data_IF_709525055808
#
_entry.id   IF_709525055808
#
_cell.length_a   1.000
_cell.length_b   1.000
_cell.length_c   1.000
_cell.angle_alpha   90.00
_cell.angle_beta   90.00
_cell.angle_gamma   90.00
#
_symmetry.space_group_name_H-M   'P 1'
#
loop_
_entity.id
_entity.type
_entity.pdbx_description
1 polymer ?
#
# COMPACT_ATOMS: atom_id res chain seq x y z
N UNK A 1 -19.47 -18.45 10.07
CA UNK A 1 -18.23 -17.71 9.70
C UNK A 1 -17.69 -17.61 8.27
N UNK A 2 -18.32 -16.97 7.37
CA UNK A 2 -18.29 -16.54 5.89
C UNK A 2 -16.52 -16.08 5.38
N UNK A 3 -16.30 -17.15 4.43
CA UNK A 3 -14.94 -16.87 4.04
C UNK A 3 -15.03 -15.93 2.99
N UNK A 4 -13.95 -14.96 2.77
CA UNK A 4 -14.34 -14.00 1.76
C UNK A 4 -13.04 -14.21 0.51
N UNK A 5 -13.62 -14.52 -0.67
CA UNK A 5 -13.12 -14.90 -1.93
C UNK A 5 -12.02 -13.71 -1.78
N UNK A 6 -11.39 -13.68 -1.35
CA UNK A 6 -9.78 -12.65 -1.76
C UNK A 6 -8.86 -13.35 -2.58
N UNK A 7 -8.30 -12.46 -3.74
CA UNK A 7 -7.46 -12.63 -4.50
C UNK A 7 -6.39 -11.52 -4.87
N UNK A 8 -5.04 -11.79 -4.54
CA UNK A 8 -4.50 -10.48 -4.18
C UNK A 8 -3.28 -10.43 -6.10
N UNK A 9 -3.94 -10.09 -6.87
CA UNK A 9 -3.90 -10.01 -8.54
C UNK A 9 -2.23 -8.88 -8.24
N UNK A 10 -1.52 -9.04 -9.53
CA UNK A 10 -1.13 -8.01 -10.31
C UNK A 10 -1.94 -6.92 -10.48
N UNK A 11 -1.59 -5.68 -10.65
CA UNK A 11 -2.31 -4.46 -11.20
C UNK A 11 -2.31 -4.92 -12.91
N UNK A 12 -3.85 -4.53 -13.44
CA UNK A 12 -4.11 -5.05 -14.58
C UNK A 12 -5.12 -3.61 -14.59
N UNK A 13 -4.99 -3.40 -16.07
CA UNK A 13 -5.88 -2.24 -16.75
C UNK A 13 -7.15 -2.25 -16.37
N UNK A 14 -8.18 -2.82 -16.23
CA UNK A 14 -9.19 -3.29 -15.91
C UNK A 14 -9.53 -3.15 -14.34
N UNK A 15 -8.70 -2.72 -14.06
CA UNK A 15 -8.89 -2.42 -12.61
C UNK A 15 -8.26 -0.78 -12.11
N UNK A 16 -8.11 0.00 -12.78
CA UNK A 16 -7.66 1.25 -12.91
C UNK A 16 -9.02 2.25 -12.61
N UNK A 17 -10.45 1.61 -12.87
CA UNK A 17 -11.34 2.72 -13.10
C UNK A 17 -11.54 3.03 -11.64
N UNK A 18 -12.10 1.75 -11.11
CA UNK A 18 -11.81 1.05 -9.53
C UNK A 18 -10.97 1.89 -8.66
N UNK A 19 -9.29 1.92 -8.97
CA UNK A 19 -8.75 2.19 -8.34
C UNK A 19 -8.87 3.91 -8.23
N UNK A 20 -8.92 4.33 -9.33
CA UNK A 20 -9.22 5.96 -9.35
C UNK A 20 -10.31 6.08 -8.46
N UNK A 21 -11.44 5.37 -8.46
CA UNK A 21 -12.53 6.11 -7.96
C UNK A 21 -12.04 5.81 -5.67
N UNK A 22 -11.55 4.69 -6.03
CA UNK A 22 -10.87 4.47 -4.60
C UNK A 22 -9.94 5.70 -4.07
N UNK A 23 -9.26 6.03 -5.27
CA UNK A 23 -7.99 7.40 -4.71
C UNK A 23 -8.81 8.09 -3.82
N UNK A 24 -9.89 8.99 -5.05
CA UNK A 24 -10.71 9.65 -4.73
C UNK A 24 -11.41 9.85 -2.90
N UNK A 25 -11.71 8.87 -2.63
CA UNK A 25 -12.71 8.74 -1.32
C UNK A 25 -11.58 8.42 -0.34
N UNK A 26 -10.45 7.97 -0.39
CA UNK A 26 -9.47 7.98 0.62
C UNK A 26 -8.55 9.05 0.40
N UNK A 27 -8.53 9.82 -0.05
CA UNK A 27 -7.47 10.54 -0.62
C UNK A 27 -7.64 11.94 -0.66
N UNK A 28 -9.08 12.57 -1.49
CA UNK A 28 -9.39 13.30 -1.87
C UNK A 28 -8.84 14.50 -3.00
N UNK A 29 -8.09 15.56 -2.07
CA UNK A 29 -7.30 16.38 -3.18
C UNK A 29 -6.00 15.80 -3.77
N UNK A 30 -5.18 14.97 -3.05
CA UNK A 30 -4.20 14.04 -2.94
C UNK A 30 -3.75 12.85 -4.00
N UNK A 31 -5.08 12.87 -4.66
CA UNK A 31 -5.82 11.45 -5.13
C UNK A 31 -4.99 10.89 -6.50
N UNK A 32 -4.23 10.04 -6.76
CA UNK A 32 -4.10 9.69 -8.31
C UNK A 32 -4.81 9.46 -9.13
N UNK A 33 -4.86 10.00 -10.01
CA UNK A 33 -5.50 10.03 -11.48
C UNK A 33 -5.22 8.76 -11.71
N UNK A 34 -6.09 8.52 -13.19
CA UNK A 34 -6.23 7.13 -13.69
C UNK A 34 -5.08 7.15 -14.40
N UNK A 35 -4.83 8.24 -14.90
CA UNK A 35 -3.86 8.34 -15.72
C UNK A 35 -2.53 8.08 -14.73
N UNK A 36 -2.48 8.47 -13.78
CA UNK A 36 -1.15 8.36 -12.59
C UNK A 36 -0.85 6.83 -12.74
N UNK A 37 -1.97 6.07 -12.79
CA UNK A 37 -2.26 4.75 -12.12
C UNK A 37 -1.49 3.70 -13.26
N UNK A 38 -2.15 4.36 -14.42
CA UNK A 38 -1.86 3.36 -15.73
C UNK A 38 -0.71 3.52 -16.02
N UNK A 39 0.16 4.82 -15.98
CA UNK A 39 1.62 5.06 -15.87
C UNK A 39 2.57 3.97 -15.51
N UNK A 40 2.12 3.32 -14.42
CA UNK A 40 2.63 2.58 -13.20
C UNK A 40 2.41 0.83 -13.80
N UNK A 41 1.38 1.15 -14.72
CA UNK A 41 1.82 -0.81 -15.14
C UNK A 41 2.94 -1.02 -16.31
N UNK A 42 3.41 -0.01 -16.91
CA UNK A 42 4.39 -0.05 -17.39
C UNK A 42 5.82 0.26 -17.04
N UNK A 43 5.81 0.88 -15.75
CA UNK A 43 7.01 1.23 -15.32
C UNK A 43 7.91 0.05 -14.52
N UNK A 44 8.85 -0.62 -14.93
CA UNK A 44 9.86 -1.39 -14.42
C UNK A 44 10.02 -1.54 -13.18
N UNK A 45 9.73 -0.21 -12.33
CA UNK A 45 10.59 -0.50 -10.62
C UNK A 45 9.24 -0.37 -10.26
N UNK A 46 7.94 -0.55 -10.78
CA UNK A 46 6.69 -0.57 -9.86
C UNK A 46 6.40 -1.94 -9.63
N UNK A 47 5.87 -2.09 -8.41
CA UNK A 47 5.07 -3.22 -8.22
C UNK A 47 4.14 -3.09 -7.35
N UNK A 48 2.50 -3.18 -8.20
CA UNK A 48 1.46 -2.75 -7.95
C UNK A 48 0.61 -3.77 -7.62
N UNK A 49 -0.15 -4.45 -6.64
CA UNK A 49 -0.98 -5.70 -6.28
C UNK A 49 -2.31 -4.94 -5.92
N UNK A 50 -3.21 -5.65 -6.48
CA UNK A 50 -4.68 -5.41 -5.99
C UNK A 50 -5.42 -6.47 -5.63
N UNK A 51 -6.56 -5.86 -4.55
CA UNK A 51 -7.03 -6.90 -3.68
C UNK A 51 -8.24 -7.10 -4.41
N UNK A 52 -9.13 -8.47 -4.85
CA UNK A 52 -10.03 -8.36 -5.65
C UNK A 52 -10.84 -9.60 -4.46
N UNK A 53 -12.11 -8.94 -4.50
CA UNK A 53 -13.09 -9.78 -3.48
C UNK A 53 -14.24 -10.20 -4.69
N UNK A 54 -14.10 -11.66 -4.43
CA UNK A 54 -15.47 -12.03 -5.52
C UNK A 54 -15.49 -11.34 -6.65
N UNK A 55 -14.22 -11.43 -7.56
CA UNK A 55 -14.18 -10.46 -8.49
C UNK A 55 -13.63 -8.97 -8.73
N UNK A 56 -14.66 -8.69 -8.20
CA UNK A 56 -14.83 -6.78 -7.73
C UNK A 56 -13.27 -6.34 -6.47
N UNK A 57 -12.96 -5.31 -7.59
CA UNK A 57 -12.07 -4.23 -6.12
C UNK A 57 -12.10 -3.85 -5.21
N UNK A 58 -11.53 -4.86 -4.50
CA UNK A 58 -11.66 -4.05 -2.77
C UNK A 58 -10.59 -3.02 -2.51
N UNK A 59 -9.54 -3.08 -2.93
CA UNK A 59 -8.29 -2.45 -2.56
C UNK A 59 -7.06 -2.01 -3.09
N UNK A 60 -6.09 -2.04 -3.19
CA UNK A 60 -4.27 -2.11 -3.74
C UNK A 60 -3.28 -1.51 -2.84
N UNK A 61 -2.11 -1.96 -3.10
CA UNK A 61 -1.20 -1.81 -2.94
C UNK A 61 -0.25 -1.01 -4.06
N UNK A 62 0.59 0.07 -3.63
CA UNK A 62 1.52 0.59 -4.29
C UNK A 62 2.98 0.57 -3.48
N UNK A 63 3.67 -0.19 -4.79
CA UNK A 63 5.18 0.09 -4.27
C UNK A 63 6.32 0.15 -5.12
N UNK A 64 7.53 1.11 -4.71
CA UNK A 64 8.58 0.83 -6.45
C UNK A 64 9.17 0.32 -5.31
N UNK A 65 10.68 -0.43 -6.13
CA UNK A 65 11.74 -1.16 -5.90
C UNK A 65 13.19 -0.36 -6.21
N UNK A 66 13.56 0.56 -5.54
CA UNK A 66 14.96 0.90 -6.71
C UNK A 66 15.93 1.11 -6.04
N UNK A 67 17.39 0.71 -6.54
CA UNK A 67 18.03 0.30 -5.56
C UNK A 67 18.60 -0.47 -4.84
N UNK A 68 17.75 -1.66 -4.30
CA UNK A 68 18.13 -2.63 -3.75
C UNK A 68 16.90 -2.42 -2.34
N UNK A 69 16.10 -1.35 -2.21
CA UNK A 69 15.22 -0.90 -1.25
C UNK A 69 13.43 -0.66 -2.15
N UNK A 70 12.58 -1.05 -0.55
CA UNK A 70 10.97 -1.16 -1.25
C UNK A 70 10.52 0.21 -0.67
N UNK A 71 9.73 0.99 -0.78
CA UNK A 71 9.20 2.04 -0.77
C UNK A 71 7.55 1.98 -0.99
N UNK A 72 6.95 1.93 0.08
CA UNK A 72 5.30 1.46 -0.13
C UNK A 72 4.92 3.05 -0.35
N UNK A 73 4.01 3.16 -1.50
CA UNK A 73 3.37 4.46 -1.94
C UNK A 73 2.16 4.83 -1.65
N UNK A 74 1.59 3.34 -1.55
CA UNK A 74 0.06 3.82 -2.02
C UNK A 74 -0.68 2.05 -0.80
N UNK A 75 -1.83 2.58 -0.01
CA UNK A 75 -2.30 1.18 0.52
C UNK A 75 -3.50 1.86 0.92
N UNK A 76 -4.83 1.04 -0.04
CA UNK A 76 -6.27 2.01 0.19
C UNK A 76 -7.08 0.94 0.44
N UNK A 77 -8.04 0.76 0.66
CA UNK A 77 -8.64 -0.39 0.57
C UNK A 77 -10.69 0.39 0.91
N UNK A 78 -11.44 -0.20 -0.17
CA UNK A 78 -12.54 0.92 -0.32
C UNK A 78 -13.25 0.20 1.41
N UNK A 79 -14.44 1.41 1.64
CA UNK A 79 -14.82 1.51 3.05
C UNK A 79 -15.55 0.19 3.47
N UNK A 80 -16.82 -0.42 2.29
CA UNK A 80 -17.37 -1.59 2.41
C UNK A 80 -16.21 -3.29 2.70
N UNK A 81 -14.98 -2.74 2.41
CA UNK A 81 -14.42 -3.95 2.37
C UNK A 81 -13.29 -4.19 3.41
N UNK A 82 -13.68 -3.05 4.43
CA UNK A 82 -12.71 -2.92 5.76
C UNK A 82 -13.31 -3.66 6.70
N UNK A 83 -12.12 -4.06 8.01
CA UNK A 83 -12.04 -4.88 8.63
C UNK A 83 -12.56 -6.19 8.20
N UNK A 84 -11.36 -6.65 7.27
CA UNK A 84 -11.82 -8.40 6.34
C UNK A 84 -10.45 -8.59 6.34
N UNK A 85 -9.58 -7.86 6.83
CA UNK A 85 -7.62 -8.43 6.42
C UNK A 85 -7.29 -8.07 5.40
N UNK A 86 -7.89 -7.31 4.27
CA UNK A 86 -7.61 -6.87 3.09
C UNK A 86 -6.27 -6.10 2.87
N UNK A 87 -6.08 -5.32 3.78
CA UNK A 87 -5.06 -4.42 4.23
C UNK A 87 -3.58 -5.32 4.58
N UNK A 88 -3.98 -5.83 5.65
CA UNK A 88 -2.87 -7.45 5.76
C UNK A 88 -2.37 -8.21 5.06
N UNK A 89 -3.04 -8.70 4.19
CA UNK A 89 -2.96 -9.15 3.02
C UNK A 89 -2.32 -8.82 1.70
N UNK A 90 -2.18 -7.50 1.60
CA UNK A 90 -2.12 -6.54 0.62
C UNK A 90 -0.50 -5.77 1.32
N UNK A 91 0.18 -5.69 2.72
CA UNK A 91 1.28 -5.45 3.36
C UNK A 91 2.12 -6.84 2.87
N UNK A 92 1.64 -7.88 3.60
CA UNK A 92 1.78 -9.47 3.26
C UNK A 92 2.27 -10.05 1.96
N UNK A 93 2.02 -9.61 0.44
CA UNK A 93 2.18 -9.11 -0.57
C UNK A 93 3.32 -8.72 -0.81
N UNK A 94 2.76 -7.31 -0.62
CA UNK A 94 4.67 -6.23 -0.61
C UNK A 94 5.99 -6.85 0.07
N UNK A 95 5.74 -7.25 1.13
CA UNK A 95 6.70 -7.99 2.33
C UNK A 95 6.70 -8.88 1.54
N UNK A 96 6.67 -9.94 0.83
CA UNK A 96 7.20 -11.48 0.57
C UNK A 96 7.52 -11.19 -0.72
N UNK A 97 7.04 -9.85 -1.73
CA UNK A 97 7.38 -9.37 -2.96
C UNK A 97 9.25 -8.78 -2.79
N UNK A 98 9.06 -8.16 -1.57
CA UNK A 98 10.26 -7.56 -1.15
C UNK A 98 11.74 -8.37 -0.54
N UNK A 99 11.11 -9.43 -0.16
CA UNK A 99 12.16 -10.55 0.74
C UNK A 99 12.66 -11.11 -0.42
N UNK A 100 11.69 -11.66 -1.67
CA UNK A 100 11.83 -12.53 -2.45
C UNK A 100 12.89 -12.10 -3.74
N UNK A 101 12.83 -10.67 -3.75
CA UNK A 101 14.16 -9.36 -4.58
C UNK A 101 15.07 -9.13 -3.74
N UNK A 102 15.22 -10.01 -2.35
CA UNK A 102 16.59 -9.87 -1.63
C UNK A 102 16.79 -8.07 -1.30
N UNK A 103 15.77 -7.17 -1.06
CA UNK A 103 16.12 -5.84 -1.38
C UNK A 103 16.71 -5.34 0.78
N UNK A 104 17.19 -4.39 0.84
CA UNK A 104 17.46 -4.63 2.35
C UNK A 104 16.52 -3.95 3.46
N UNK A 105 15.42 -3.49 2.61
CA UNK A 105 14.24 -2.94 3.43
C UNK A 105 13.04 -2.77 2.84
N UNK A 106 11.73 -2.62 3.12
CA UNK A 106 10.79 -1.81 2.95
C UNK A 106 10.30 -0.64 4.08
N UNK A 107 9.78 0.56 3.08
CA UNK A 107 9.90 1.54 3.91
C UNK A 107 8.51 1.93 3.97
N UNK A 108 8.09 2.79 4.36
CA UNK A 108 6.12 3.58 4.24
C UNK A 108 6.41 4.70 4.60
N UNK A 109 5.04 5.84 4.33
CA UNK A 109 4.51 6.48 5.50
C UNK A 109 3.27 6.85 5.95
N UNK A 110 3.56 6.95 7.17
CA UNK A 110 2.24 7.19 7.63
C UNK A 110 1.57 8.17 8.57
N UNK A 111 0.20 8.62 8.56
CA UNK A 111 -0.06 9.56 9.29
C UNK A 111 -0.34 9.46 10.46
N UNK A 112 0.39 10.01 11.93
CA UNK A 112 0.49 9.55 13.21
C UNK A 112 -1.35 9.36 13.75
N UNK A 113 -1.92 10.29 12.70
CA UNK A 113 -3.49 9.76 13.22
C UNK A 113 -4.41 8.77 12.66
N UNK A 114 -3.05 7.72 12.01
CA UNK A 114 -3.87 6.62 11.45
C UNK A 114 -3.75 4.92 12.63
N UNK A 115 -4.01 5.29 13.69
CA UNK A 115 -3.49 4.62 14.70
C UNK A 115 -4.20 2.86 14.09
N UNK A 116 -4.90 2.62 13.47
CA UNK A 116 -4.79 1.57 13.03
C UNK A 116 -4.21 1.16 11.85
N UNK A 117 -3.68 1.84 11.08
CA UNK A 117 -2.41 1.29 10.14
C UNK A 117 -0.99 1.38 10.79
N UNK A 118 -0.74 2.24 11.71
CA UNK A 118 0.84 1.98 13.00
C UNK A 118 0.63 0.73 13.29
N UNK A 119 -0.93 0.11 13.60
CA UNK A 119 -0.77 -0.66 14.56
C UNK A 119 -0.77 -2.30 13.46
N UNK A 120 -1.29 -2.44 13.11
CA UNK A 120 -1.17 -2.99 11.48
C UNK A 120 0.51 -3.48 11.09
N UNK A 121 0.91 -2.37 10.66
CA UNK A 121 2.73 -1.94 10.48
C UNK A 121 3.75 -3.00 11.70
N UNK A 122 2.99 -2.20 12.70
CA UNK A 122 3.86 -2.50 14.22
C UNK A 122 3.70 -4.08 14.16
N UNK A 123 2.44 -5.10 13.62
CA UNK A 123 2.21 -6.60 13.43
C UNK A 123 3.40 -7.11 12.84
N UNK A 124 3.34 -6.37 11.67
CA UNK A 124 4.83 -7.14 10.92
C UNK A 124 6.34 -6.74 11.00
N UNK A 125 6.65 -6.39 12.10
CA UNK A 125 7.45 -6.01 12.44
C UNK A 125 8.55 -4.43 11.91
N UNK A 126 7.65 -3.64 11.55
CA UNK A 126 7.76 -2.57 10.82
C UNK A 126 8.20 -1.65 12.29
N UNK A 127 8.77 -0.60 12.26
CA UNK A 127 9.74 0.28 13.51
C UNK A 127 9.47 1.99 12.77
N UNK A 128 9.14 2.98 13.95
CA UNK A 128 9.26 3.91 13.32
C UNK A 128 10.84 4.52 13.56
N UNK A 129 11.53 5.01 12.46
CA UNK A 129 12.68 5.23 11.92
C UNK A 129 12.82 7.01 11.97
N UNK A 130 11.95 7.61 11.02
CA UNK A 130 11.88 9.06 10.79
C UNK A 130 10.72 9.76 10.81
N UNK A 131 10.81 10.75 10.74
CA UNK A 131 9.90 11.69 10.77
C UNK A 131 9.78 12.63 9.31
N UNK A 132 8.90 13.00 8.84
CA UNK A 132 8.42 13.98 7.75
C UNK A 132 7.71 15.10 8.41
N UNK A 133 8.21 16.48 8.51
CA UNK A 133 7.45 17.55 9.23
C UNK A 133 6.80 18.06 8.12
N UNK A 134 4.99 18.33 8.43
CA UNK A 134 4.08 18.92 7.27
C UNK A 134 4.27 18.28 6.14
N UNK A 135 3.88 17.13 6.22
CA UNK A 135 4.39 15.94 4.79
C UNK A 135 2.70 15.83 4.07
N UNK A 136 1.88 15.53 5.08
CA UNK A 136 0.23 15.44 4.27
C UNK A 136 -0.66 16.68 4.89
N UNK A 137 -1.50 17.01 3.84
CA UNK A 137 -2.52 18.12 3.55
C UNK A 137 -3.78 18.10 3.90
N UNK A 138 -4.28 18.60 4.00
CA UNK A 138 -5.97 18.60 4.13
C UNK A 138 -6.84 17.08 5.40
N UNK A 139 -5.84 16.74 6.46
CA UNK A 139 -5.36 17.78 7.74
C UNK A 139 -4.15 18.13 7.60
N UNK A 140 -3.53 19.03 7.48
CA UNK A 140 -1.98 19.34 8.02
C UNK A 140 -1.31 17.96 8.89
N UNK A 141 -0.67 17.14 8.51
CA UNK A 141 0.13 16.25 9.40
C UNK A 141 1.81 15.80 8.61
N UNK A 142 2.72 15.91 9.81
CA UNK A 142 3.98 15.26 9.24
C UNK A 142 2.90 13.87 9.09
N UNK A 143 4.47 13.09 8.76
CA UNK A 143 4.50 11.37 8.30
C UNK A 143 5.49 11.21 9.05
N UNK A 144 4.61 10.09 9.30
CA UNK A 144 5.86 8.94 10.51
C UNK A 144 6.64 8.07 9.52
N UNK A 145 7.52 7.67 9.50
CA UNK A 145 8.67 6.74 8.29
C UNK A 145 8.97 5.53 8.90
N UNK A 146 8.15 4.62 8.61
CA UNK A 146 8.28 3.09 9.39
C UNK A 146 9.14 2.06 8.17
N UNK A 147 9.85 1.71 9.32
CA UNK A 147 10.59 0.21 8.19
C UNK A 147 10.60 -0.63 9.23
N UNK A 148 10.92 -1.83 7.41
CA UNK A 148 11.44 -3.13 8.46
C UNK A 148 12.28 -3.38 7.44
N UNK A 149 13.58 -3.96 8.27
CA UNK A 149 14.64 -4.31 7.85
C UNK A 149 14.86 -5.96 7.62
N UNK A 150 14.98 -6.16 6.10
CA UNK A 150 15.34 -7.77 6.14
C UNK A 150 16.72 -8.02 6.52
N UNK A 151 16.84 -9.42 7.37
CA UNK A 151 17.66 -9.82 8.28
C UNK A 151 18.34 -10.79 6.74
N UNK A 152 19.71 -10.50 6.05
CA UNK A 152 20.18 -11.24 5.67
C UNK A 152 21.60 -11.84 6.07
N UNK A 153 22.18 -12.62 5.97
CA UNK A 153 23.57 -13.01 6.01
C UNK A 153 24.08 -13.59 4.51
#
# INVERSE_FOLDING_TARGET
MTMIDLIISKLEREHLTALAELEKICFSTQAWSYKSLEEELTNPTAYFFTALVGGEVAGYIGMYVVCENCYVTNVAVFPQYRRQGIARALIKMAMLTADAMETDFISLEVRPSNTAAIALYKSFGFEQNGLRKNYYKNPNEDALIMTKFFKRE
#
